data_IF_549970506700
#
_entry.id   IF_549970506700
#
_cell.length_a   1.000
_cell.length_b   1.000
_cell.length_c   1.000
_cell.angle_alpha   90.00
_cell.angle_beta   90.00
_cell.angle_gamma   90.00
#
_symmetry.space_group_name_H-M   'P 1'
#
loop_
_entity.id
_entity.type
_entity.pdbx_description
1 polymer ?
#
# COMPACT_ATOMS: atom_id res chain seq x y z
N UNK A 1 -27.98 34.34 44.72
CA UNK A 1 -27.09 34.17 44.00
C UNK A 1 -26.67 32.73 43.66
N UNK A 2 -27.67 31.65 44.30
CA UNK A 2 -27.68 30.53 44.25
C UNK A 2 -27.78 29.01 43.52
N UNK A 3 -28.97 29.75 41.99
CA UNK A 3 -28.86 29.36 41.44
C UNK A 3 -27.86 28.75 39.84
N UNK A 4 -27.27 29.77 39.71
CA UNK A 4 -26.35 29.74 38.69
C UNK A 4 -24.94 29.03 39.27
N UNK A 5 -24.74 28.86 40.56
CA UNK A 5 -23.73 28.23 41.06
C UNK A 5 -24.18 26.65 40.43
N UNK A 6 -25.03 26.21 40.38
CA UNK A 6 -25.32 24.77 40.44
C UNK A 6 -25.69 24.54 38.86
N UNK A 7 -26.07 25.29 38.34
CA UNK A 7 -25.48 24.85 36.84
C UNK A 7 -24.19 24.74 36.09
N UNK A 8 -23.49 25.70 36.84
CA UNK A 8 -22.14 25.26 36.14
C UNK A 8 -21.45 24.35 36.99
N UNK A 9 -21.71 23.74 37.94
CA UNK A 9 -20.87 22.41 38.40
C UNK A 9 -21.57 20.98 38.00
N UNK A 10 -22.90 21.40 37.12
CA UNK A 10 -23.35 20.62 36.55
C UNK A 10 -23.32 20.02 35.13
N UNK A 11 -22.44 21.77 34.26
CA UNK A 11 -21.75 21.60 33.33
C UNK A 11 -20.22 21.25 33.20
N UNK A 12 -19.77 21.25 34.65
CA UNK A 12 -18.20 21.27 34.60
C UNK A 12 -18.01 19.19 34.95
N UNK A 13 -19.19 18.64 35.66
CA UNK A 13 -19.09 17.09 35.68
C UNK A 13 -19.57 16.42 34.19
N UNK A 14 -20.22 17.38 33.82
CA UNK A 14 -20.60 16.05 32.32
C UNK A 14 -19.79 16.46 31.27
N UNK A 15 -18.52 17.77 31.37
CA UNK A 15 -17.43 17.70 30.45
C UNK A 15 -16.11 16.71 31.05
N UNK A 16 -16.46 16.57 32.73
CA UNK A 16 -15.15 15.55 33.53
C UNK A 16 -15.57 14.34 32.73
N UNK A 17 -16.83 14.04 33.09
CA UNK A 17 -17.24 12.36 32.74
C UNK A 17 -17.21 12.41 31.08
N UNK A 18 -17.00 13.05 30.01
CA UNK A 18 -16.46 12.71 28.33
C UNK A 18 -14.72 13.77 28.19
N UNK A 19 -14.44 13.43 29.71
CA UNK A 19 -13.04 13.67 29.71
C UNK A 19 -12.01 12.34 29.64
N UNK A 20 -12.69 11.05 29.96
CA UNK A 20 -12.05 10.26 30.52
C UNK A 20 -12.25 8.74 29.51
N UNK A 21 -10.74 8.89 28.72
CA UNK A 21 -10.00 8.03 28.03
C UNK A 21 -10.40 8.26 26.86
N UNK A 22 -9.67 8.75 25.82
CA UNK A 22 -9.19 8.31 24.23
C UNK A 22 -9.79 6.68 24.43
N UNK A 23 -10.84 6.46 23.89
CA UNK A 23 -11.46 5.07 23.50
C UNK A 23 -10.53 4.69 22.88
N UNK A 24 -9.35 3.93 22.40
CA UNK A 24 -8.94 3.00 21.06
C UNK A 24 -9.81 2.36 20.28
N UNK A 25 -10.89 3.20 19.82
CA UNK A 25 -12.23 3.26 19.34
C UNK A 25 -11.98 3.93 17.78
N UNK A 26 -13.13 3.64 16.86
CA UNK A 26 -13.34 4.15 15.34
C UNK A 26 -14.21 5.13 15.72
N UNK A 27 -13.61 6.31 16.04
CA UNK A 27 -14.26 7.73 16.24
C UNK A 27 -14.26 8.18 14.44
N UNK A 28 -15.02 9.18 13.72
CA UNK A 28 -15.03 9.63 12.59
C UNK A 28 -14.35 10.28 12.63
N UNK A 29 -13.38 11.28 13.40
CA UNK A 29 -12.24 12.02 13.34
C UNK A 29 -11.19 11.25 13.22
N UNK A 30 -10.91 10.10 13.81
CA UNK A 30 -9.83 9.15 14.25
C UNK A 30 -9.56 8.42 12.70
N UNK A 31 -10.84 8.06 12.23
CA UNK A 31 -10.93 7.65 11.20
C UNK A 31 -10.52 8.21 10.01
N UNK A 32 -10.83 9.37 9.80
CA UNK A 32 -10.28 10.63 8.87
C UNK A 32 -8.87 10.88 8.78
N UNK A 33 -8.46 11.22 10.10
CA UNK A 33 -7.00 11.41 10.49
C UNK A 33 -6.29 10.24 9.88
N UNK A 34 -6.67 8.71 10.39
CA UNK A 34 -5.94 7.21 10.20
C UNK A 34 -5.73 7.69 8.35
N UNK A 35 -6.81 7.16 7.96
CA UNK A 35 -7.16 7.89 6.29
C UNK A 35 -6.62 8.55 5.55
N UNK A 36 -6.39 9.27 5.72
CA UNK A 36 -5.53 10.90 5.38
C UNK A 36 -3.82 10.76 5.66
N UNK A 37 -3.70 9.97 7.09
CA UNK A 37 -2.09 9.30 7.44
C UNK A 37 -1.60 8.11 5.98
N UNK A 38 -2.54 7.46 6.24
CA UNK A 38 -2.35 6.46 4.76
C UNK A 38 -2.03 6.76 3.64
N UNK A 39 -3.21 7.41 3.13
CA UNK A 39 -3.12 8.65 1.76
C UNK A 39 -1.71 9.01 1.38
N UNK A 40 -1.27 9.89 2.61
CA UNK A 40 0.32 10.51 2.34
C UNK A 40 1.25 9.88 2.60
N UNK A 41 1.07 8.40 3.21
CA UNK A 41 1.95 7.38 3.07
C UNK A 41 2.16 6.54 1.65
N UNK A 42 0.93 6.42 1.04
CA UNK A 42 0.85 5.66 0.08
C UNK A 42 1.33 6.69 -1.18
N UNK A 43 0.94 7.72 -1.41
CA UNK A 43 1.40 9.29 -1.97
C UNK A 43 2.80 9.37 -1.60
N UNK A 44 3.67 9.31 -0.78
CA UNK A 44 4.99 9.29 -0.54
C UNK A 44 5.42 8.47 -0.93
N UNK A 45 5.42 7.63 -0.80
CA UNK A 45 5.99 6.14 -1.29
C UNK A 45 5.76 5.87 -2.73
N UNK A 46 4.77 5.65 -2.80
CA UNK A 46 3.78 5.02 -4.55
C UNK A 46 5.10 6.68 -5.32
N UNK A 47 4.97 7.74 -5.17
CA UNK A 47 5.82 9.12 -5.72
C UNK A 47 4.77 8.72 -7.65
N UNK A 48 3.25 9.07 -7.54
CA UNK A 48 2.64 8.95 -8.52
C UNK A 48 2.51 7.80 -9.33
N UNK A 49 2.96 6.72 -8.54
CA UNK A 49 2.22 4.85 -9.24
C UNK A 49 1.09 4.76 -9.05
N UNK A 50 0.08 5.24 -7.81
CA UNK A 50 -0.99 5.14 -7.84
C UNK A 50 -1.78 6.49 -8.31
N UNK A 51 -2.85 6.31 -8.61
CA UNK A 51 -3.50 7.85 -9.46
C UNK A 51 -4.43 8.00 -7.65
N UNK A 52 -4.71 9.19 -7.61
CA UNK A 52 -5.77 9.60 -6.65
C UNK A 52 -6.88 8.67 -5.85
N UNK A 53 -7.47 8.38 -6.88
CA UNK A 53 -8.94 7.51 -7.09
C UNK A 53 -8.36 5.67 -6.68
N UNK A 54 -7.04 5.72 -6.75
CA UNK A 54 -6.81 4.19 -6.33
C UNK A 54 -6.21 4.68 -4.96
N UNK A 55 -5.39 5.01 -4.94
CA UNK A 55 -5.15 5.82 -3.14
C UNK A 55 -6.62 6.04 -2.59
N UNK A 56 -7.57 6.62 -2.66
CA UNK A 56 -9.00 6.53 -1.97
C UNK A 56 -9.54 4.82 -1.61
N UNK A 57 -9.64 4.63 -2.75
CA UNK A 57 -10.49 3.11 -2.27
C UNK A 57 -9.15 2.28 -1.53
N UNK A 58 -8.08 2.14 -1.86
CA UNK A 58 -7.30 1.75 -0.83
C UNK A 58 -7.18 2.11 0.62
N UNK A 59 -7.07 3.18 0.59
CA UNK A 59 -7.32 3.37 2.18
C UNK A 59 -8.72 3.59 2.95
N UNK A 60 -9.66 3.62 2.31
CA UNK A 60 -11.24 3.52 2.84
C UNK A 60 -11.49 1.67 3.03
N UNK A 61 -11.03 1.09 1.82
CA UNK A 61 -10.92 -0.41 1.93
C UNK A 61 -10.26 -1.17 3.20
N UNK A 62 -9.19 -0.72 3.45
CA UNK A 62 -8.12 -0.94 4.33
C UNK A 62 -8.47 -0.83 5.45
N UNK A 63 -9.10 0.15 6.06
CA UNK A 63 -10.12 0.76 7.06
C UNK A 63 -11.19 0.39 7.57
N UNK A 64 -11.94 -0.32 6.27
CA UNK A 64 -13.01 -1.49 6.84
C UNK A 64 -12.28 -2.57 6.99
N UNK A 65 -11.36 -2.79 6.75
CA UNK A 65 -11.11 -4.89 6.68
C UNK A 65 -10.24 -4.56 8.20
N UNK A 66 -9.62 -3.29 8.31
CA UNK A 66 -9.41 -3.18 9.78
C UNK A 66 -10.61 -3.44 11.12
N UNK A 67 -11.06 -2.47 10.60
CA UNK A 67 -12.82 -2.36 11.46
C UNK A 67 -13.12 -3.77 11.71
N UNK A 68 -13.38 -4.81 10.36
CA UNK A 68 -14.04 -6.05 10.29
C UNK A 68 -13.20 -7.24 11.29
N UNK A 69 -12.34 -7.15 11.14
CA UNK A 69 -10.66 -8.04 11.93
C UNK A 69 -10.56 -7.08 13.38
N UNK A 70 -11.78 -6.07 13.63
CA UNK A 70 -11.40 -6.09 15.27
C UNK A 70 -10.37 -5.56 15.78
N UNK A 71 -9.59 -4.51 14.96
CA UNK A 71 -8.36 -3.90 14.95
C UNK A 71 -8.66 -2.69 14.83
N UNK A 72 -8.45 -2.17 16.29
CA UNK A 72 -8.39 -0.88 16.81
C UNK A 72 -7.25 0.32 16.46
N UNK A 73 -7.58 1.61 16.21
CA UNK A 73 -6.51 2.64 15.89
C UNK A 73 -5.27 2.59 16.19
N UNK A 74 -4.92 2.66 17.32
CA UNK A 74 -4.17 2.57 18.17
C UNK A 74 -3.33 1.48 18.07
N UNK A 75 -3.99 0.31 18.05
CA UNK A 75 -3.39 -1.41 18.01
C UNK A 75 -2.30 -1.08 16.36
N UNK A 76 -2.81 -0.32 15.21
CA UNK A 76 -2.01 -0.67 14.21
C UNK A 76 -0.74 -0.46 14.12
N UNK A 77 -0.03 0.07 15.56
CA UNK A 77 1.21 0.58 15.82
C UNK A 77 2.11 -0.86 16.22
N UNK A 78 1.30 -1.85 16.31
CA UNK A 78 2.20 -3.16 16.87
C UNK A 78 2.69 -3.88 15.70
N UNK A 79 3.84 -4.13 15.55
CA UNK A 79 4.91 -4.97 14.71
C UNK A 79 4.07 -5.98 13.75
N UNK A 80 3.33 -7.06 14.70
CA UNK A 80 2.39 -7.61 14.05
C UNK A 80 0.96 -7.54 13.26
N UNK A 81 0.70 -6.27 13.80
CA UNK A 81 -0.64 -5.68 13.07
C UNK A 81 -0.25 -4.89 12.56
N UNK A 82 0.70 -4.06 12.06
CA UNK A 82 1.52 -3.32 10.66
C UNK A 82 1.62 -4.40 9.47
N UNK A 83 1.96 -5.49 10.00
CA UNK A 83 2.52 -6.74 8.86
C UNK A 83 0.73 -6.88 7.92
N UNK A 84 0.09 -7.18 9.19
CA UNK A 84 -1.39 -7.31 8.65
C UNK A 84 -2.58 -6.47 8.00
N UNK A 85 -1.78 -4.96 8.87
CA UNK A 85 -2.54 -4.03 8.14
C UNK A 85 -2.12 -4.01 6.45
N UNK A 86 -0.44 -3.86 6.07
CA UNK A 86 0.22 -3.98 4.75
C UNK A 86 -0.27 -5.19 3.80
N UNK A 87 -0.71 -6.18 4.51
CA UNK A 87 -1.43 -7.35 3.64
C UNK A 87 -2.90 -7.07 3.06
N UNK A 88 -3.55 -5.89 4.29
CA UNK A 88 -4.98 -5.97 3.67
C UNK A 88 -4.75 -4.72 3.01
N UNK A 89 -3.82 -3.92 2.74
CA UNK A 89 -3.65 -2.69 1.76
C UNK A 89 -3.28 -3.49 0.19
N UNK A 90 -2.61 -4.31 0.41
CA UNK A 90 -2.52 -5.14 -0.63
C UNK A 90 -3.57 -5.58 -1.05
N UNK A 91 -4.58 -6.47 -0.32
CA UNK A 91 -5.97 -7.08 -0.58
C UNK A 91 -6.70 -5.89 -1.14
N UNK A 92 -6.69 -5.24 -0.82
CA UNK A 92 -7.49 -3.86 -1.34
C UNK A 92 -7.10 -3.17 -3.02
N UNK A 93 -5.85 -3.22 -2.51
CA UNK A 93 -4.70 -3.01 -4.21
C UNK A 93 -5.36 -4.03 -5.17
N UNK A 94 -5.53 -5.45 -5.10
CA UNK A 94 -6.06 -6.32 -6.13
C UNK A 94 -7.58 -6.30 -5.60
N UNK A 95 -8.44 -5.77 -5.06
CA UNK A 95 -9.60 -5.95 -5.38
C UNK A 95 -10.01 -4.59 -6.02
N UNK A 96 -9.31 -3.55 -5.99
CA UNK A 96 -9.79 -2.50 -6.96
C UNK A 96 -9.20 -2.84 -8.50
N UNK A 97 -7.85 -3.38 -8.55
CA UNK A 97 -7.48 -3.90 -9.94
C UNK A 97 -8.56 -4.29 -10.38
N UNK A 98 -9.09 -6.08 -9.51
CA UNK A 98 -9.81 -6.59 -10.47
C UNK A 98 -11.38 -6.11 -10.84
N UNK A 99 -12.42 -5.06 -9.83
CA UNK A 99 -13.28 -4.09 -10.27
C UNK A 99 -12.98 -3.28 -11.03
N UNK A 100 -11.97 -2.64 -11.53
CA UNK A 100 -11.69 -1.74 -12.57
C UNK A 100 -11.05 -2.29 -13.95
N UNK A 101 -10.39 -3.21 -13.79
CA UNK A 101 -9.60 -4.27 -15.23
C UNK A 101 -11.16 -4.75 -15.80
N UNK A 102 -12.28 -4.80 -15.41
CA UNK A 102 -13.28 -5.22 -15.46
C UNK A 102 -13.79 -4.21 -17.13
N UNK A 103 -13.24 -3.09 -17.21
CA UNK A 103 -13.80 -2.26 -18.35
C UNK A 103 -12.98 -2.08 -19.01
N UNK A 104 -11.32 -2.50 -18.96
CA UNK A 104 -9.84 -2.50 -19.88
C UNK A 104 -10.61 -3.55 -21.13
N UNK A 105 -11.11 -3.65 -21.46
CA UNK A 105 -11.29 -4.80 -22.58
C UNK A 105 -10.49 -4.73 -24.04
N UNK A 106 -10.33 -3.26 -24.09
CA UNK A 106 -10.11 -2.50 -25.15
C UNK A 106 -8.44 -2.17 -25.18
N UNK A 107 -8.01 -2.42 -23.93
CA UNK A 107 -5.99 -2.08 -24.17
C UNK A 107 -5.82 -3.54 -24.81
N UNK A 108 -5.29 -3.77 -25.91
CA UNK A 108 -4.38 -4.94 -26.47
C UNK A 108 -3.89 -5.32 -25.24
N UNK A 109 -4.01 -6.11 -23.96
CA UNK A 109 -2.51 -6.34 -23.04
C UNK A 109 -1.78 -7.51 -23.94
N UNK A 110 -0.19 -6.52 -23.91
CA UNK A 110 0.62 -7.13 -24.83
C UNK A 110 1.11 -8.32 -23.91
N UNK A 111 0.82 -9.39 -24.10
CA UNK A 111 0.48 -10.75 -23.85
C UNK A 111 2.61 -11.13 -24.03
N UNK A 112 3.51 -10.64 -25.08
CA UNK A 112 4.69 -10.55 -25.14
C UNK A 112 5.65 -9.36 -25.05
N UNK A 113 6.44 -9.78 -24.86
CA UNK A 113 7.83 -8.71 -24.39
C UNK A 113 8.85 -8.17 -25.67
N UNK A 114 8.66 -6.95 -25.85
CA UNK A 114 8.79 -6.58 -26.91
C UNK A 114 9.74 -5.27 -26.66
N UNK A 115 10.76 -4.83 -27.34
CA UNK A 115 12.03 -3.63 -27.17
C UNK A 115 11.39 -2.55 -26.32
N UNK A 116 9.80 -1.92 -26.54
CA UNK A 116 9.76 -0.97 -26.04
C UNK A 116 9.11 -1.11 -24.72
N UNK A 117 8.13 -2.13 -24.68
CA UNK A 117 8.25 -2.23 -22.84
C UNK A 117 8.52 -3.12 -22.27
N UNK A 118 9.86 -3.75 -22.85
CA UNK A 118 11.13 -4.52 -21.69
C UNK A 118 11.68 -3.10 -21.38
N UNK A 119 12.13 -1.95 -22.04
CA UNK A 119 12.80 -0.48 -21.77
C UNK A 119 11.86 -0.45 -20.33
N UNK A 120 10.09 -0.06 -20.95
CA UNK A 120 9.98 0.58 -19.97
C UNK A 120 8.96 -0.31 -18.44
N UNK A 121 9.55 -1.38 -18.53
CA UNK A 121 9.44 -2.15 -17.43
C UNK A 121 10.88 -2.36 -16.43
N UNK A 122 11.81 -2.38 -18.00
CA UNK A 122 13.54 -2.06 -16.85
C UNK A 122 13.77 -0.75 -16.28
N UNK A 123 13.04 0.23 -16.56
CA UNK A 123 13.15 1.53 -16.44
C UNK A 123 12.23 1.89 -14.57
N UNK A 124 10.79 1.13 -14.74
CA UNK A 124 10.71 0.64 -13.34
C UNK A 124 10.50 0.30 -12.23
N UNK A 125 11.01 -1.07 -12.94
CA UNK A 125 11.91 -2.19 -11.82
C UNK A 125 13.06 -1.51 -11.07
N UNK A 126 13.87 -0.45 -12.03
CA UNK A 126 15.29 -0.07 -11.24
C UNK A 126 14.78 1.07 -10.26
N UNK A 127 13.57 2.04 -10.72
CA UNK A 127 13.22 3.02 -9.77
C UNK A 127 12.74 2.46 -8.83
N UNK A 128 12.07 0.89 -8.51
CA UNK A 128 11.01 0.82 -7.05
C UNK A 128 12.89 -0.07 -6.67
N UNK A 129 13.48 -0.56 -7.10
CA UNK A 129 14.89 -1.39 -6.49
C UNK A 129 15.32 0.19 -5.64
N UNK A 130 15.31 0.95 -6.36
CA UNK A 130 16.11 2.30 -5.94
C UNK A 130 15.51 2.73 -4.67
N UNK A 131 14.13 2.97 -4.65
CA UNK A 131 13.44 3.27 -3.56
C UNK A 131 13.39 2.04 -2.69
N UNK A 132 13.62 0.97 -2.66
CA UNK A 132 14.00 0.05 -1.69
C UNK A 132 15.07 -0.04 -1.04
N UNK A 133 16.45 0.63 -1.35
CA UNK A 133 17.29 1.23 -1.11
C UNK A 133 18.26 0.48 -1.58
N UNK A 134 18.00 -0.18 -2.99
CA UNK A 134 19.21 -0.62 -3.78
C UNK A 134 20.24 0.52 -4.17
N UNK A 135 21.30 0.40 -4.24
CA UNK A 135 22.33 1.50 -5.44
C UNK A 135 22.57 1.51 -6.80
N UNK A 136 21.91 2.47 -6.98
CA UNK A 136 21.97 2.70 -9.17
C UNK A 136 22.20 1.44 -9.84
N UNK A 137 23.68 1.47 -9.78
CA UNK A 137 24.30 0.44 -10.29
C UNK A 137 23.57 -0.60 -10.14
N UNK A 138 23.90 -1.06 -9.17
CA UNK A 138 22.86 -2.66 -8.82
C UNK A 138 21.01 -2.64 -9.03
N UNK A 139 20.59 -1.41 -8.93
CA UNK A 139 19.41 -1.52 -9.63
C UNK A 139 19.00 -1.75 -10.88
N UNK A 140 20.16 -1.25 -11.66
CA UNK A 140 20.26 -1.37 -13.28
C UNK A 140 20.38 -2.82 -13.52
N UNK A 141 21.48 -3.29 -12.92
CA UNK A 141 21.56 -4.65 -13.37
C UNK A 141 20.85 -5.63 -12.44
N UNK A 142 19.82 -5.46 -11.70
CA UNK A 142 18.68 -6.23 -10.82
C UNK A 142 17.48 -5.62 -11.79
N UNK A 143 17.61 -4.90 -13.05
CA UNK A 143 16.22 -4.76 -13.39
C UNK A 143 16.09 -5.36 -14.67
N UNK A 144 17.80 -5.77 -15.49
CA UNK A 144 17.70 -6.17 -16.90
C UNK A 144 17.96 -7.87 -16.23
N UNK A 145 18.29 -7.89 -14.95
CA UNK A 145 18.39 -9.59 -14.75
C UNK A 145 16.98 -10.13 -14.25
N UNK A 146 16.04 -9.22 -13.38
CA UNK A 146 14.80 -9.62 -13.61
C UNK A 146 13.72 -9.83 -14.71
N UNK A 147 14.23 -8.65 -15.74
CA UNK A 147 13.83 -8.78 -17.22
C UNK A 147 13.81 -10.53 -17.61
N UNK A 148 15.41 -10.65 -17.45
CA UNK A 148 15.62 -12.02 -17.90
C UNK A 148 14.94 -13.28 -17.74
N UNK A 149 14.61 -12.95 -15.64
CA UNK A 149 13.63 -14.35 -15.53
C UNK A 149 12.65 -14.18 -15.39
N UNK A 150 12.02 -12.96 -15.71
CA UNK A 150 10.58 -12.74 -16.27
C UNK A 150 10.10 -14.08 -17.54
N UNK A 151 11.21 -13.26 -18.41
CA UNK A 151 10.98 -14.15 -19.80
C UNK A 151 11.44 -15.71 -19.74
N UNK A 152 12.52 -16.20 -19.13
CA UNK A 152 12.93 -17.30 -18.66
C UNK A 152 11.85 -18.58 -18.11
N UNK A 153 11.00 -17.99 -17.49
CA UNK A 153 9.63 -18.31 -16.65
C UNK A 153 8.01 -18.09 -17.45
N UNK A 154 8.39 -17.46 -18.83
CA UNK A 154 7.45 -17.38 -19.06
C UNK A 154 6.79 -16.53 -18.85
N UNK A 155 6.47 -15.50 -18.01
CA UNK A 155 6.09 -14.46 -17.53
C UNK A 155 5.71 -13.12 -18.35
N UNK A 156 4.75 -12.74 -18.69
CA UNK A 156 4.55 -11.43 -19.94
C UNK A 156 4.13 -10.36 -18.74
N UNK A 157 4.53 -9.31 -19.32
CA UNK A 157 4.40 -8.03 -18.84
C UNK A 157 2.34 -7.94 -18.54
N UNK A 158 1.65 -8.70 -18.89
CA UNK A 158 0.28 -8.64 -18.23
C UNK A 158 0.10 -9.56 -17.49
N UNK A 159 1.00 -10.29 -17.28
CA UNK A 159 1.24 -11.43 -15.77
C UNK A 159 1.83 -10.13 -14.63
N UNK A 160 2.96 -9.80 -15.01
CA UNK A 160 3.35 -8.67 -13.57
C UNK A 160 1.81 -7.70 -13.30
N UNK A 161 0.96 -7.37 -14.26
CA UNK A 161 0.01 -6.81 -13.41
C UNK A 161 -1.47 -7.23 -12.61
N UNK A 162 -1.40 -8.44 -12.96
CA UNK A 162 -1.80 -9.50 -11.78
C UNK A 162 -1.65 -9.40 -10.59
N UNK A 163 -2.94 -9.21 -9.57
CA UNK A 163 -2.77 -9.30 -8.56
C UNK A 163 -1.90 -10.29 -7.54
N UNK A 164 -2.18 -11.47 -8.39
CA UNK A 164 -1.55 -13.11 -7.68
C UNK A 164 -0.29 -13.01 -7.91
N UNK A 165 0.80 -12.48 -8.84
CA UNK A 165 1.55 -12.11 -8.81
C UNK A 165 2.40 -11.16 -8.27
N UNK A 166 1.85 -10.13 -7.73
CA UNK A 166 2.57 -9.24 -6.56
C UNK A 166 4.20 -9.52 -5.65
N UNK A 167 4.04 -10.36 -5.27
CA UNK A 167 5.40 -11.29 -4.81
C UNK A 167 6.50 -11.51 -5.94
N UNK A 168 5.92 -11.37 -6.89
CA UNK A 168 6.88 -12.49 -7.69
C UNK A 168 8.32 -11.36 -8.76
N UNK A 169 7.56 -10.09 -8.56
CA UNK A 169 8.80 -9.00 -8.81
C UNK A 169 9.94 -8.90 -7.72
N UNK A 170 9.40 -8.93 -6.36
CA UNK A 170 10.04 -9.10 -5.31
C UNK A 170 11.13 -10.69 -4.94
N UNK A 171 10.44 -11.42 -5.23
CA UNK A 171 11.25 -13.13 -5.07
C UNK A 171 12.45 -12.82 -6.31
N UNK A 172 11.82 -12.45 -7.38
CA UNK A 172 12.87 -12.28 -8.77
C UNK A 172 14.10 -11.36 -8.45
N UNK A 173 13.27 -9.91 -8.15
CA UNK A 173 14.34 -8.98 -7.36
C UNK A 173 15.55 -9.26 -6.32
N UNK A 174 15.15 -10.33 -5.23
CA UNK A 174 16.17 -11.02 -4.73
C UNK A 174 17.07 -12.11 -5.01
N UNK A 175 16.02 -12.90 -5.89
CA UNK A 175 17.57 -13.88 -6.58
C UNK A 175 18.88 -12.79 -7.31
N UNK A 176 18.23 -11.49 -8.56
CA UNK A 176 19.03 -11.38 -9.00
C UNK A 176 19.62 -10.60 -8.04
N UNK A 177 19.37 -9.93 -6.69
CA UNK A 177 20.27 -9.14 -5.95
C UNK A 177 21.60 -9.99 -5.30
N UNK A 178 21.33 -11.46 -5.25
CA UNK A 178 21.86 -12.67 -4.70
C UNK A 178 23.28 -12.92 -6.14
N UNK A 179 22.72 -12.64 -7.43
CA UNK A 179 23.65 -13.20 -8.15
C UNK A 179 24.13 -11.84 -8.16
N UNK A 180 23.86 -10.39 -8.48
CA UNK A 180 24.73 -9.31 -8.21
C UNK A 180 25.81 -9.11 -7.33
N UNK A 181 25.47 -9.45 -6.38
CA UNK A 181 26.17 -9.67 -4.92
C UNK A 181 27.55 -10.99 -5.04
N UNK A 182 26.84 -12.30 -5.67
CA UNK A 182 28.23 -12.69 -6.04
C UNK A 182 29.29 -12.83 -7.33
N UNK A 183 28.98 -11.71 -8.04
CA UNK A 183 29.72 -11.16 -9.68
C UNK A 183 30.43 -9.96 -8.63
N UNK A 184 30.35 -9.74 -7.02
CA UNK A 184 31.16 -8.44 -6.67
C UNK A 184 32.32 -9.00 -5.93
#
# INVERSE_FOLDING_TARGET
MNKFLNYITIALIAVSLFSCKKKNEWTPEFEKEYKEGLKEGMMRQGKGILSDEQVDYISECTVEKMKTKGINPLDSKKPGIVIMIKQLGKECSIEWMSKNNSSSATRKRETSWNPKNEETYKVILKQFFIKNGVKSDAATYIADCAITKFKEKNISPADLEKPENGDLVQKIGTICGQEWTKKK
#
